data_IF_692403139315
#
_entry.id   IF_692403139315
#
_cell.length_a   1.000
_cell.length_b   1.000
_cell.length_c   1.000
_cell.angle_alpha   90.00
_cell.angle_beta   90.00
_cell.angle_gamma   90.00
#
_symmetry.space_group_name_H-M   'P 1'
#
loop_
_entity.id
_entity.type
_entity.pdbx_description
1 polymer ?
#
# COMPACT_ATOMS: atom_id res chain seq x y z
N UNK A 1 -5.65 -4.03 -25.47
CA UNK A 1 -6.80 -2.98 -24.98
C UNK A 1 -5.24 -2.49 -24.01
N UNK A 2 -5.58 -1.59 -22.87
CA UNK A 2 -4.48 -0.97 -22.17
C UNK A 2 -4.39 -2.20 -20.57
N UNK A 3 -3.49 -2.19 -19.76
CA UNK A 3 -3.41 -3.04 -18.72
C UNK A 3 -2.67 -2.50 -17.35
N UNK A 4 -3.21 -2.50 -16.28
CA UNK A 4 -2.23 -1.64 -15.60
C UNK A 4 -2.78 -2.57 -14.02
N UNK A 5 -2.54 -2.33 -13.05
CA UNK A 5 -2.80 -2.80 -11.87
C UNK A 5 -3.19 -1.80 -10.42
N UNK A 6 -4.21 -2.47 -9.64
CA UNK A 6 -4.59 -1.61 -8.97
C UNK A 6 -4.68 -2.40 -7.76
N UNK A 7 -4.06 -2.02 -6.63
CA UNK A 7 -3.99 -2.64 -5.09
C UNK A 7 -3.60 -3.66 -5.28
N UNK A 8 -2.08 -4.06 -6.42
CA UNK A 8 -2.08 -5.32 -6.39
C UNK A 8 -2.93 -6.12 -7.58
N UNK A 9 -3.76 -6.07 -7.83
CA UNK A 9 -4.62 -6.69 -9.06
C UNK A 9 -4.38 -6.32 -10.14
N UNK A 10 -4.24 -7.06 -10.91
CA UNK A 10 -4.72 -6.85 -12.68
C UNK A 10 -5.77 -6.59 -13.16
N UNK A 11 -5.74 -5.05 -14.00
CA UNK A 11 -6.89 -4.21 -14.35
C UNK A 11 -6.75 -3.75 -15.87
N UNK A 12 -8.10 -4.31 -16.57
CA UNK A 12 -7.45 -3.40 -17.67
C UNK A 12 -8.60 -2.36 -18.25
N UNK A 13 -8.67 -1.81 -19.35
CA UNK A 13 -9.56 -0.97 -19.79
C UNK A 13 -10.66 -1.90 -21.01
N UNK A 14 -11.70 -1.49 -20.85
CA UNK A 14 -12.92 -2.32 -21.98
C UNK A 14 -14.10 -0.80 -21.66
N UNK A 15 -14.15 -0.84 -22.95
CA UNK A 15 -15.42 0.42 -23.61
C UNK A 15 -15.37 1.72 -22.36
N UNK A 16 -13.76 2.18 -21.90
CA UNK A 16 -13.53 3.15 -21.60
C UNK A 16 -13.39 2.94 -20.18
N UNK A 17 -13.79 2.21 -19.61
CA UNK A 17 -13.86 1.71 -18.07
C UNK A 17 -13.03 0.92 -17.29
N UNK A 18 -12.20 1.36 -16.67
CA UNK A 18 -11.03 0.05 -15.94
C UNK A 18 -11.85 -0.53 -14.69
N UNK A 19 -11.95 -2.51 -15.26
CA UNK A 19 -11.97 -3.49 -14.30
C UNK A 19 -11.26 -4.37 -14.12
N UNK A 20 -11.49 -5.32 -13.17
CA UNK A 20 -10.52 -6.30 -12.58
C UNK A 20 -10.05 -7.27 -13.87
N UNK A 21 -9.14 -7.83 -13.92
CA UNK A 21 -9.25 -8.87 -14.88
C UNK A 21 -10.14 -10.30 -14.67
N UNK A 22 -9.89 -10.67 -13.35
CA UNK A 22 -10.50 -11.85 -12.68
C UNK A 22 -12.24 -11.80 -12.28
N UNK A 23 -12.72 -10.61 -12.11
CA UNK A 23 -14.05 -10.34 -11.35
C UNK A 23 -14.76 -9.75 -12.81
N UNK A 24 -14.27 -9.27 -13.39
CA UNK A 24 -14.42 -8.01 -14.41
C UNK A 24 -15.32 -6.97 -14.20
N UNK A 25 -15.69 -7.26 -12.55
CA UNK A 25 -15.94 -5.80 -12.27
C UNK A 25 -15.26 -4.16 -12.10
N UNK A 26 -16.38 -3.28 -12.59
CA UNK A 26 -15.37 -1.65 -12.16
C UNK A 26 -14.65 -1.67 -11.36
N UNK A 27 -13.94 -1.08 -10.97
CA UNK A 27 -12.48 -0.67 -10.29
C UNK A 27 -13.17 0.45 -9.58
N UNK A 28 -13.68 1.38 -9.48
CA UNK A 28 -14.07 2.42 -9.13
C UNK A 28 -14.76 2.60 -7.97
N UNK A 29 -16.03 1.91 -8.22
CA UNK A 29 -17.11 1.24 -7.09
C UNK A 29 -16.42 0.30 -6.56
N UNK A 30 -15.75 -0.83 -6.60
CA UNK A 30 -15.50 -2.14 -5.80
C UNK A 30 -14.03 -2.27 -4.91
N UNK A 31 -13.09 -1.28 -5.16
CA UNK A 31 -11.52 -1.08 -5.17
C UNK A 31 -11.32 -1.10 -3.66
N UNK A 32 -12.09 -0.32 -2.48
CA UNK A 32 -12.12 -0.25 -1.60
C UNK A 32 -12.73 -1.48 -0.48
N UNK A 33 -13.30 -2.03 -1.32
CA UNK A 33 -14.27 -3.22 -0.74
C UNK A 33 -13.12 -4.79 -0.86
N UNK A 34 -11.82 -4.17 -1.27
CA UNK A 34 -11.45 -5.76 -2.30
C UNK A 34 -10.16 -5.72 -1.17
N UNK A 35 -9.71 -6.65 -0.55
CA UNK A 35 -8.53 -6.97 -0.34
C UNK A 35 -7.08 -6.97 -1.26
N UNK A 36 -6.00 -6.03 -0.40
CA UNK A 36 -4.97 -6.26 -1.17
C UNK A 36 -4.16 -7.50 -2.10
N UNK A 37 -4.25 -7.43 -3.52
CA UNK A 37 -3.63 -8.55 -4.55
C UNK A 37 -2.14 -9.29 -3.64
N UNK A 38 -2.01 -8.57 -3.31
CA UNK A 38 -0.23 -9.11 -2.58
C UNK A 38 -0.55 -9.45 -0.81
N UNK A 39 -0.78 -8.64 -0.07
CA UNK A 39 -0.89 -9.30 1.48
C UNK A 39 -2.03 -10.15 1.83
N UNK A 40 -3.57 -9.72 0.78
CA UNK A 40 -4.76 -10.76 1.06
C UNK A 40 -5.61 -10.12 2.45
N UNK A 41 -5.07 -8.33 2.63
CA UNK A 41 -5.72 -8.29 3.86
C UNK A 41 -6.55 -6.59 3.65
N UNK A 42 -7.44 -6.31 3.84
CA UNK A 42 -8.61 -4.78 3.47
C UNK A 42 -7.61 -4.30 4.70
N UNK A 43 -8.00 -2.75 4.25
CA UNK A 43 -6.73 -2.03 4.93
C UNK A 43 -7.39 -1.93 6.49
N UNK A 44 -6.74 -1.32 7.62
CA UNK A 44 -6.85 -0.89 8.44
C UNK A 44 -7.69 -0.52 9.28
N UNK A 45 -8.40 -0.70 10.36
CA UNK A 45 -9.76 0.60 10.77
C UNK A 45 -9.74 1.95 10.57
N UNK A 46 -8.17 2.84 10.60
CA UNK A 46 -8.01 3.67 10.38
C UNK A 46 -7.65 4.09 8.76
N UNK A 47 -7.73 3.02 7.52
CA UNK A 47 -8.04 3.34 6.97
C UNK A 47 -6.57 3.34 6.15
N UNK A 48 -5.72 2.80 6.91
CA UNK A 48 -3.98 2.44 5.87
C UNK A 48 -4.10 1.00 5.48
N UNK A 49 -2.99 0.92 4.21
CA UNK A 49 -2.60 0.54 3.79
C UNK A 49 -2.30 -1.10 5.37
N UNK A 50 -2.83 -1.94 4.82
CA UNK A 50 -2.40 -3.27 5.92
C UNK A 50 -0.64 -3.77 5.42
N UNK A 51 -0.37 -3.48 4.26
CA UNK A 51 0.85 -4.50 4.22
C UNK A 51 1.51 -3.53 5.46
N UNK A 52 0.73 -2.15 5.73
CA UNK A 52 1.82 -1.17 6.36
C UNK A 52 1.83 -1.17 7.92
N UNK A 53 0.66 -0.86 7.69
CA UNK A 53 -0.09 -0.12 8.77
C UNK A 53 0.24 1.26 9.22
N UNK A 54 -0.01 1.70 10.85
CA UNK A 54 1.17 2.95 11.36
C UNK A 54 2.62 3.14 11.22
N UNK A 55 3.20 4.15 10.36
CA UNK A 55 4.46 3.95 10.35
C UNK A 55 4.67 5.59 11.10
N UNK A 56 5.32 5.48 11.90
CA UNK A 56 5.94 6.81 12.56
C UNK A 56 6.77 7.78 11.73
N UNK A 57 6.41 9.36 12.01
CA UNK A 57 7.10 9.98 11.29
C UNK A 57 7.23 10.43 9.74
N UNK A 58 5.76 9.36 9.20
CA UNK A 58 5.64 8.86 7.93
C UNK A 58 4.41 10.10 7.57
N UNK A 59 4.13 11.11 6.33
CA UNK A 59 3.09 11.51 5.84
C UNK A 59 2.69 10.58 5.19
N UNK A 60 2.60 9.36 4.24
CA UNK A 60 1.75 8.62 3.54
C UNK A 60 3.43 8.12 2.71
N UNK A 61 2.49 6.56 3.15
CA UNK A 61 3.68 5.60 2.29
C UNK A 61 2.69 4.27 1.77
N UNK A 62 3.30 3.64 0.57
CA UNK A 62 2.41 2.39 0.07
C UNK A 62 3.49 1.33 -0.51
N UNK A 63 3.41 0.18 -0.21
CA UNK A 63 4.34 -0.90 -0.17
C UNK A 63 4.15 -1.22 -1.66
N UNK A 64 3.70 -0.73 -2.68
CA UNK A 64 3.77 -1.25 -3.72
C UNK A 64 2.81 -1.96 -4.29
N UNK A 65 2.17 -2.74 -3.28
CA UNK A 65 0.90 -4.15 -3.65
C UNK A 65 1.81 -5.09 -3.99
N UNK A 66 3.01 -5.32 -4.20
CA UNK A 66 3.85 -6.70 -4.91
C UNK A 66 4.33 -5.80 -6.41
N UNK A 67 4.15 -4.78 -6.57
CA UNK A 67 5.22 -3.84 -7.68
C UNK A 67 5.97 -2.64 -6.81
N UNK A 68 7.53 -3.85 -6.65
CA UNK A 68 8.84 -2.70 -5.89
C UNK A 68 9.18 -1.33 -6.26
N UNK A 69 8.68 -0.85 -7.63
CA UNK A 69 9.11 0.32 -7.91
C UNK A 69 7.98 1.20 -7.73
N UNK A 70 7.05 0.74 -7.36
CA UNK A 70 5.37 1.74 -7.22
C UNK A 70 5.46 2.21 -5.74
N UNK A 71 6.71 1.38 -5.04
CA UNK A 71 6.50 1.74 -3.40
C UNK A 71 7.33 2.90 -3.05
N UNK A 72 7.00 4.14 -2.42
CA UNK A 72 6.77 5.16 -1.87
C UNK A 72 6.84 4.91 0.05
N UNK A 73 7.82 5.98 0.43
CA UNK A 73 7.62 6.67 1.41
C UNK A 73 7.81 8.28 1.29
N UNK A 74 6.79 8.98 2.05
CA UNK A 74 7.10 10.27 2.10
C UNK A 74 6.91 10.94 3.26
N UNK A 75 7.91 11.94 3.74
CA UNK A 75 7.93 12.28 5.02
C UNK A 75 7.39 13.69 5.51
N UNK A 76 7.53 13.67 6.75
CA UNK A 76 6.17 14.91 7.22
C UNK A 76 7.60 16.31 6.16
N UNK A 77 8.69 16.05 5.85
CA UNK A 77 9.37 17.39 5.20
C UNK A 77 8.76 17.03 3.87
N UNK A 78 7.87 16.42 3.23
CA UNK A 78 7.81 16.23 1.95
C UNK A 78 9.15 15.24 1.22
N UNK A 79 9.97 15.39 1.55
CA UNK A 79 10.85 14.48 0.82
C UNK A 79 10.54 13.10 1.10
N UNK A 80 10.62 12.35 -0.55
CA UNK A 80 10.55 10.64 -0.88
C UNK A 80 11.56 9.51 -0.96
N UNK A 81 10.75 8.66 -0.52
CA UNK A 81 11.69 7.27 -0.81
C UNK A 81 11.38 6.56 -1.73
N UNK A 82 11.43 6.09 -2.94
CA UNK A 82 10.97 5.04 -4.04
C UNK A 82 11.38 3.35 -3.90
N UNK A 83 10.96 2.95 -4.79
CA UNK A 83 11.03 1.39 -5.12
C UNK A 83 11.48 0.50 -4.08
N UNK A 84 12.52 -0.18 -4.05
CA UNK A 84 13.01 -1.13 -3.14
C UNK A 84 13.37 -0.40 -2.01
N UNK A 85 14.33 0.93 -1.85
CA UNK A 85 14.88 1.65 -0.90
C UNK A 85 13.94 1.82 0.20
N UNK A 86 12.06 2.57 -0.42
CA UNK A 86 11.29 2.44 0.01
C UNK A 86 10.51 1.22 1.30
N UNK A 87 11.03 0.11 0.63
CA UNK A 87 10.36 -0.61 1.66
C UNK A 87 11.35 -1.45 2.72
N UNK A 88 12.40 -1.26 2.59
CA UNK A 88 13.59 -1.54 3.70
C UNK A 88 13.11 -0.26 4.61
N UNK A 89 13.14 1.53 4.47
CA UNK A 89 12.97 2.35 5.69
C UNK A 89 11.40 1.56 6.12
N UNK A 90 10.17 1.09 5.06
CA UNK A 90 9.13 0.76 5.93
C UNK A 90 9.55 -0.06 6.85
N UNK A 91 10.31 -1.25 6.19
CA UNK A 91 11.02 -2.84 7.62
C UNK A 91 11.65 -2.19 9.25
N UNK A 92 12.06 -1.10 8.84
CA UNK A 92 12.96 -0.49 10.07
C UNK A 92 11.97 0.39 10.66
N UNK A 93 10.96 1.17 9.99
CA UNK A 93 10.22 1.84 10.52
C UNK A 93 9.38 1.05 10.89
N UNK A 94 8.84 0.10 10.65
CA UNK A 94 7.58 -0.78 11.76
C UNK A 94 8.33 -1.44 13.05
N UNK A 95 9.61 -2.19 12.92
CA UNK A 95 10.33 -2.64 13.79
C UNK A 95 10.56 -1.48 14.92
N UNK A 96 10.29 -0.09 14.47
CA UNK A 96 10.87 0.74 15.97
C UNK A 96 9.00 1.24 16.52
N UNK A 97 8.07 1.01 15.74
CA UNK A 97 6.76 1.02 16.27
C UNK A 97 6.70 -0.12 16.89
N UNK A 98 7.00 -1.46 16.70
CA UNK A 98 6.44 -2.66 17.59
C UNK A 98 7.40 -2.34 18.91
N UNK A 99 8.48 -1.70 19.06
CA UNK A 99 9.79 -2.00 19.90
C UNK A 99 9.20 -0.89 21.08
N UNK A 100 8.39 0.02 20.76
CA UNK A 100 8.27 1.31 21.41
C UNK A 100 6.90 1.07 22.22
N UNK A 101 6.44 -0.22 21.88
CA UNK A 101 4.46 -0.11 22.40
C UNK A 101 5.16 -0.97 24.08
N UNK A 102 6.40 -1.46 24.13
CA UNK A 102 6.94 -2.32 25.20
C UNK A 102 7.84 -1.25 26.38
N UNK A 103 7.65 0.12 25.79
CA UNK A 103 7.99 1.07 26.29
C UNK A 103 7.53 1.49 27.75
N UNK A 104 7.24 0.90 28.79
CA UNK A 104 7.19 1.19 29.77
C UNK A 104 8.75 2.03 30.29
N UNK A 105 8.84 3.21 30.99
CA UNK A 105 9.80 3.78 31.07
C UNK A 105 10.78 2.71 32.52
N UNK A 106 12.48 2.63 31.65
CA UNK A 106 13.27 1.95 32.80
C UNK A 106 14.50 2.97 32.27
#
# INVERSE_FOLDING_TARGET
MAKSYLRGHEIEQVNGEWVYVDTKEPTEETWQQRACGHCHKHATTEGHDACLGTLPGVMNACCGHGQDDEAYVQFLDTSIIRGCDSLEIMNILRKYATNNRDGGIR
#
